data_IF_383643294215
#
_entry.id   IF_383643294215
#
_cell.length_a   1.000
_cell.length_b   1.000
_cell.length_c   1.000
_cell.angle_alpha   90.00
_cell.angle_beta   90.00
_cell.angle_gamma   90.00
#
_symmetry.space_group_name_H-M   'P 1'
#
loop_
_entity.id
_entity.type
_entity.pdbx_description
1 polymer ?
#
# COMPACT_ATOMS: atom_id res chain seq x y z
N UNK A 1 28.82 -27.03 -17.99
CA UNK A 1 29.75 -26.13 -17.60
C UNK A 1 31.05 -25.73 -18.16
N UNK A 2 31.95 -27.04 -18.50
CA UNK A 2 33.09 -26.92 -18.86
C UNK A 2 33.52 -26.61 -20.04
N UNK A 3 32.48 -26.99 -21.19
CA UNK A 3 32.87 -27.27 -22.74
C UNK A 3 31.91 -25.47 -23.30
N UNK A 4 31.58 -24.70 -21.92
CA UNK A 4 31.00 -22.96 -22.85
C UNK A 4 32.27 -22.21 -22.25
N UNK A 5 33.24 -23.09 -21.60
CA UNK A 5 34.09 -21.60 -21.52
C UNK A 5 35.39 -22.11 -22.73
N UNK A 6 35.24 -22.81 -23.93
CA UNK A 6 36.00 -22.62 -24.51
C UNK A 6 36.13 -21.66 -26.15
N UNK A 7 34.96 -20.53 -26.05
CA UNK A 7 34.94 -19.79 -27.37
C UNK A 7 35.10 -17.92 -26.54
N UNK A 8 36.51 -17.34 -26.73
CA UNK A 8 36.81 -16.25 -26.73
C UNK A 8 36.03 -14.79 -26.98
N UNK A 9 34.87 -15.67 -27.81
CA UNK A 9 33.86 -14.15 -28.65
C UNK A 9 32.80 -13.87 -27.53
N UNK A 10 32.65 -14.47 -26.15
CA UNK A 10 31.51 -14.08 -25.36
C UNK A 10 31.94 -13.87 -23.62
N UNK A 11 32.93 -13.26 -23.65
CA UNK A 11 33.43 -12.72 -22.24
C UNK A 11 32.17 -12.50 -21.61
N UNK A 12 31.72 -11.38 -22.22
CA UNK A 12 30.02 -11.32 -21.44
C UNK A 12 29.41 -11.70 -21.45
N UNK A 13 29.10 -13.15 -21.84
CA UNK A 13 27.91 -14.02 -21.64
C UNK A 13 28.05 -14.59 -20.62
N UNK A 14 29.74 -15.28 -20.33
CA UNK A 14 30.20 -16.10 -19.90
C UNK A 14 30.05 -15.18 -18.11
N UNK A 15 30.59 -14.06 -17.76
CA UNK A 15 30.14 -12.60 -16.98
C UNK A 15 28.65 -13.19 -16.41
N UNK A 16 27.90 -12.79 -17.45
CA UNK A 16 26.47 -12.68 -17.08
C UNK A 16 25.60 -14.18 -16.67
N UNK A 17 26.33 -15.34 -17.49
CA UNK A 17 26.04 -16.43 -16.54
C UNK A 17 26.27 -16.90 -15.15
N UNK A 18 27.72 -16.34 -15.00
CA UNK A 18 28.39 -16.48 -13.60
C UNK A 18 27.87 -15.85 -12.48
N UNK A 19 27.91 -14.65 -13.24
CA UNK A 19 26.81 -13.68 -12.46
C UNK A 19 25.28 -14.14 -11.87
N UNK A 20 24.50 -14.76 -12.57
CA UNK A 20 23.66 -15.74 -12.72
C UNK A 20 23.24 -16.49 -11.95
N UNK A 21 24.47 -17.53 -11.79
CA UNK A 21 24.29 -18.66 -11.47
C UNK A 21 24.94 -18.49 -9.31
N UNK A 22 25.63 -17.24 -9.43
CA UNK A 22 26.13 -16.44 -8.20
C UNK A 22 25.03 -15.98 -7.31
N UNK A 23 24.00 -14.99 -8.19
CA UNK A 23 22.91 -14.47 -7.61
C UNK A 23 21.65 -15.72 -7.66
N UNK A 24 21.48 -16.95 -7.68
CA UNK A 24 20.58 -17.75 -7.64
C UNK A 24 21.12 -18.80 -6.91
N UNK A 25 22.30 -18.90 -6.41
CA UNK A 25 22.88 -20.20 -5.32
C UNK A 25 23.11 -18.94 -4.02
N UNK A 26 23.61 -17.44 -3.71
CA UNK A 26 22.99 -16.52 -2.86
C UNK A 26 21.49 -16.60 -2.58
N UNK A 27 20.90 -16.83 -3.39
CA UNK A 27 19.08 -16.32 -2.82
C UNK A 27 18.82 -17.85 -2.25
N UNK A 28 18.91 -18.90 -2.59
CA UNK A 28 19.15 -20.15 -2.33
C UNK A 28 19.55 -20.36 -0.70
N UNK A 29 20.87 -19.78 -0.31
CA UNK A 29 21.73 -19.70 0.61
C UNK A 29 20.86 -18.87 1.78
N UNK A 30 20.55 -17.20 1.23
CA UNK A 30 19.84 -16.30 2.08
C UNK A 30 18.57 -16.53 2.40
N UNK A 31 17.82 -17.03 1.48
CA UNK A 31 16.46 -17.74 1.54
C UNK A 31 16.31 -18.79 2.93
N UNK A 32 17.63 -19.56 2.59
CA UNK A 32 17.77 -20.96 3.97
C UNK A 32 18.11 -20.30 5.31
N UNK A 33 19.13 -19.47 5.46
CA UNK A 33 19.66 -19.10 6.57
C UNK A 33 18.44 -18.17 7.42
N UNK A 34 17.93 -17.15 6.31
CA UNK A 34 16.69 -16.42 7.12
C UNK A 34 15.84 -16.96 7.88
N UNK A 35 15.21 -18.28 6.73
CA UNK A 35 14.04 -19.15 7.17
C UNK A 35 14.48 -19.83 8.60
N UNK A 36 16.27 -20.53 8.61
CA UNK A 36 16.60 -21.00 10.10
C UNK A 36 16.64 -20.27 11.02
N UNK A 37 16.89 -19.03 10.70
CA UNK A 37 16.71 -18.11 11.95
C UNK A 37 15.74 -17.83 12.82
N UNK A 38 14.99 -17.74 11.70
CA UNK A 38 13.54 -17.65 12.16
C UNK A 38 12.80 -18.80 13.20
N UNK A 39 13.12 -19.60 12.58
CA UNK A 39 12.33 -21.39 13.21
C UNK A 39 13.22 -21.62 14.52
N UNK A 40 14.01 -20.46 14.58
CA UNK A 40 15.08 -20.74 15.90
C UNK A 40 14.36 -19.81 16.81
N UNK A 41 14.45 -18.63 16.38
CA UNK A 41 13.54 -17.34 17.17
C UNK A 41 12.18 -17.99 17.54
N UNK A 42 11.48 -18.58 16.60
CA UNK A 42 10.06 -18.93 16.70
C UNK A 42 10.12 -20.57 17.99
N UNK A 43 10.26 -21.46 17.75
CA UNK A 43 11.09 -22.09 18.50
C UNK A 43 11.27 -21.95 20.19
N UNK A 44 12.26 -21.02 20.44
CA UNK A 44 12.86 -20.30 21.69
C UNK A 44 11.54 -19.73 22.39
N UNK A 45 10.91 -19.19 21.37
CA UNK A 45 9.57 -18.03 22.02
C UNK A 45 8.37 -19.17 22.51
N UNK A 46 8.50 -20.05 22.12
CA UNK A 46 7.32 -21.19 22.02
C UNK A 46 7.77 -22.46 23.17
N UNK A 47 9.43 -22.15 23.52
CA UNK A 47 9.81 -22.64 24.61
C UNK A 47 9.74 -22.23 25.80
N UNK A 48 10.41 -20.54 25.89
CA UNK A 48 10.40 -19.50 27.04
C UNK A 48 8.92 -19.37 27.54
N UNK A 49 7.78 -19.23 26.40
CA UNK A 49 6.69 -18.66 26.72
C UNK A 49 6.61 -17.36 26.32
N UNK A 50 7.61 -16.24 25.65
CA UNK A 50 7.54 -15.10 25.63
C UNK A 50 6.96 -14.89 24.23
N UNK A 51 6.73 -13.84 23.97
CA UNK A 51 6.02 -13.03 22.89
C UNK A 51 7.59 -12.93 21.74
N UNK A 52 7.52 -13.27 20.65
CA UNK A 52 8.63 -13.38 19.77
C UNK A 52 8.64 -12.19 19.33
N UNK A 53 7.85 -11.34 19.44
CA UNK A 53 8.23 -9.75 19.58
C UNK A 53 8.07 -9.23 18.01
N UNK A 54 7.38 -7.80 17.85
CA UNK A 54 6.84 -7.69 16.06
C UNK A 54 8.24 -7.39 15.46
N UNK A 55 9.92 -7.47 15.90
CA UNK A 55 10.76 -7.27 15.27
C UNK A 55 11.09 -8.10 13.91
N UNK A 56 10.97 -9.44 14.53
CA UNK A 56 11.51 -10.50 13.46
C UNK A 56 9.80 -10.72 12.25
N UNK A 57 9.01 -10.26 12.63
CA UNK A 57 7.44 -10.37 11.60
C UNK A 57 7.83 -9.08 11.01
N UNK A 58 8.15 -7.88 10.88
CA UNK A 58 8.17 -6.90 10.53
C UNK A 58 9.74 -7.37 9.13
N UNK A 59 10.76 -7.92 9.79
CA UNK A 59 12.20 -8.07 9.05
C UNK A 59 11.62 -9.40 8.15
N UNK A 60 10.32 -10.35 8.30
CA UNK A 60 10.27 -11.31 7.65
C UNK A 60 9.56 -10.87 6.35
N UNK A 61 8.49 -9.80 6.85
CA UNK A 61 7.48 -9.63 6.00
C UNK A 61 8.30 -8.15 4.67
N UNK A 62 8.80 -7.78 5.00
CA UNK A 62 9.98 -6.47 4.55
C UNK A 62 10.95 -7.28 3.56
N UNK A 63 11.51 -8.51 4.03
CA UNK A 63 12.67 -8.92 3.23
C UNK A 63 11.81 -9.73 2.13
N UNK A 64 10.86 -9.98 2.24
CA UNK A 64 9.81 -11.21 1.80
C UNK A 64 8.89 -10.12 -0.22
N UNK A 65 8.62 -9.12 0.78
CA UNK A 65 8.45 -8.12 0.26
C UNK A 65 9.88 -7.47 -1.58
N UNK A 66 10.84 -7.22 -0.39
CA UNK A 66 12.30 -7.23 -1.24
C UNK A 66 12.69 -8.46 -2.37
N UNK A 67 12.55 -9.68 -1.64
CA UNK A 67 12.59 -10.97 -2.62
C UNK A 67 11.80 -11.16 -3.63
N UNK A 68 9.93 -10.81 -3.90
CA UNK A 68 9.85 -10.21 -4.95
C UNK A 68 9.42 -9.43 -5.73
N UNK A 69 10.39 -8.36 -5.40
CA UNK A 69 10.48 -7.35 -6.31
C UNK A 69 11.86 -7.71 -6.93
N UNK A 70 12.55 -8.36 -6.28
CA UNK A 70 14.25 -8.70 -7.21
C UNK A 70 13.57 -9.81 -8.45
N UNK A 71 12.74 -10.67 -7.87
CA UNK A 71 12.34 -11.74 -8.10
C UNK A 71 11.83 -11.63 -9.88
N UNK A 72 10.44 -10.39 -9.49
CA UNK A 72 10.02 -9.65 -10.66
C UNK A 72 11.12 -8.97 -11.84
N UNK A 73 11.90 -8.47 -11.00
CA UNK A 73 12.91 -7.62 -12.10
C UNK A 73 13.83 -8.70 -12.78
N UNK A 74 14.44 -9.60 -11.74
CA UNK A 74 15.17 -10.70 -12.94
C UNK A 74 13.82 -12.14 -14.08
N UNK A 75 12.41 -11.86 -13.46
CA UNK A 75 11.88 -12.64 -14.39
C UNK A 75 11.23 -11.29 -15.56
N UNK A 76 11.52 -10.39 -15.66
CA UNK A 76 11.57 -9.47 -16.85
C UNK A 76 12.66 -8.95 -17.45
N UNK A 77 13.87 -9.10 -16.78
CA UNK A 77 15.15 -9.03 -17.47
C UNK A 77 15.25 -10.62 -18.42
N UNK A 78 14.62 -11.84 -17.66
CA UNK A 78 14.68 -13.16 -18.55
C UNK A 78 14.26 -13.09 -20.21
N UNK A 79 13.20 -12.57 -20.12
CA UNK A 79 12.45 -11.83 -21.41
C UNK A 79 13.15 -11.95 -22.59
N UNK A 80 14.27 -10.81 -22.50
CA UNK A 80 14.88 -10.01 -23.47
C UNK A 80 15.79 -10.80 -23.72
N UNK A 81 16.18 -11.99 -23.08
CA UNK A 81 17.74 -12.70 -23.44
C UNK A 81 16.88 -13.22 -24.69
N UNK A 82 18.53 -13.38 -25.75
CA UNK A 82 18.57 -14.17 -26.75
C UNK A 82 19.01 -15.62 -26.80
N UNK A 83 20.00 -15.86 -25.53
CA UNK A 83 20.23 -17.32 -25.39
C UNK A 83 19.53 -17.82 -24.29
N UNK A 84 18.86 -19.54 -24.44
CA UNK A 84 18.13 -20.25 -23.87
C UNK A 84 18.74 -20.45 -22.55
N UNK A 85 19.90 -20.63 -22.27
CA UNK A 85 20.89 -20.89 -21.04
C UNK A 85 20.20 -20.06 -19.97
N UNK A 86 20.74 -18.48 -20.48
CA UNK A 86 20.28 -17.67 -19.76
C UNK A 86 19.29 -17.03 -19.08
N UNK A 87 18.26 -17.24 -20.14
CA UNK A 87 16.83 -17.06 -20.21
C UNK A 87 16.25 -18.60 -18.84
N UNK A 88 16.64 -19.34 -19.31
CA UNK A 88 16.30 -20.28 -18.14
C UNK A 88 17.36 -20.29 -16.62
N UNK A 89 17.85 -19.93 -16.79
CA UNK A 89 18.77 -19.88 -15.65
C UNK A 89 18.16 -18.38 -14.68
N UNK A 90 17.57 -17.49 -15.48
CA UNK A 90 17.10 -15.58 -14.88
C UNK A 90 15.75 -15.95 -14.49
N UNK A 91 15.74 -16.87 -15.32
CA UNK A 91 14.16 -17.49 -14.78
C UNK A 91 13.79 -18.40 -13.58
N UNK A 92 14.65 -19.67 -13.29
CA UNK A 92 14.52 -20.17 -11.95
C UNK A 92 15.06 -19.23 -10.83
N UNK A 93 16.40 -18.13 -11.16
CA UNK A 93 16.70 -17.45 -10.08
C UNK A 93 15.43 -16.60 -9.87
N UNK A 94 14.20 -16.30 -10.74
CA UNK A 94 13.15 -15.37 -10.41
C UNK A 94 12.51 -16.41 -9.08
N UNK A 95 11.61 -17.14 -10.73
CA UNK A 95 11.51 -18.19 -9.19
C UNK A 95 11.48 -18.58 -8.11
N UNK A 96 12.69 -19.16 -7.70
CA UNK A 96 13.47 -18.41 -6.29
C UNK A 96 13.01 -17.80 -5.61
N UNK A 97 13.50 -16.57 -6.18
CA UNK A 97 13.11 -15.39 -5.54
C UNK A 97 11.53 -14.99 -4.78
N UNK A 98 10.69 -15.16 -6.02
CA UNK A 98 8.93 -14.89 -6.27
C UNK A 98 8.57 -16.19 -4.99
N UNK A 99 9.22 -17.82 -4.85
CA UNK A 99 8.70 -18.40 -3.77
C UNK A 99 9.16 -18.47 -2.70
N UNK A 100 10.21 -17.76 -2.53
CA UNK A 100 10.83 -17.33 -1.09
C UNK A 100 10.17 -15.69 -0.46
N UNK A 101 10.06 -15.25 -1.77
CA UNK A 101 9.08 -14.02 -1.25
C UNK A 101 7.97 -14.16 -0.24
N UNK A 102 7.33 -15.25 -1.31
CA UNK A 102 5.97 -15.86 -1.07
C UNK A 102 5.64 -16.76 -0.04
N UNK A 103 6.53 -17.45 0.59
CA UNK A 103 7.19 -18.32 1.78
C UNK A 103 7.41 -17.31 3.16
N UNK A 104 8.16 -15.82 2.87
CA UNK A 104 8.25 -15.11 3.52
C UNK A 104 7.33 -14.47 4.17
N UNK A 105 6.40 -14.05 2.96
CA UNK A 105 5.00 -13.10 3.10
C UNK A 105 3.85 -13.80 3.99
N UNK A 106 3.76 -15.18 3.35
CA UNK A 106 2.43 -16.01 3.65
C UNK A 106 2.60 -16.93 4.34
N UNK A 107 3.70 -17.98 4.59
CA UNK A 107 3.64 -18.81 5.76
C UNK A 107 4.30 -19.06 7.14
N UNK A 108 5.33 -17.65 6.64
CA UNK A 108 6.03 -16.73 7.73
C UNK A 108 5.02 -16.28 9.06
N UNK A 109 4.11 -15.43 8.25
CA UNK A 109 3.42 -14.95 9.07
C UNK A 109 1.92 -15.51 10.09
N UNK A 110 2.05 -16.60 9.06
CA UNK A 110 0.65 -17.25 9.78
C UNK A 110 1.17 -18.12 11.20
N UNK A 111 2.47 -18.43 10.61
CA UNK A 111 3.34 -19.47 12.00
C UNK A 111 3.94 -18.02 13.11
N UNK A 112 3.48 -16.70 12.64
CA UNK A 112 4.20 -16.18 13.77
C UNK A 112 2.94 -15.26 13.95
N UNK A 113 1.88 -15.16 13.40
CA UNK A 113 0.23 -15.06 13.96
C UNK A 113 0.11 -15.72 15.10
N UNK A 114 0.58 -17.11 15.59
CA UNK A 114 0.29 -17.65 16.64
C UNK A 114 1.12 -17.18 17.98
N UNK A 115 1.27 -16.04 17.71
CA UNK A 115 2.34 -15.10 18.91
C UNK A 115 1.35 -13.66 18.86
N UNK A 116 1.54 -12.71 17.83
CA UNK A 116 0.71 -11.91 18.49
C UNK A 116 -0.45 -11.61 16.80
N UNK A 117 -1.43 -11.52 17.62
CA UNK A 117 -2.88 -11.65 16.84
C UNK A 117 -3.18 -9.52 16.67
N UNK A 118 -2.20 -8.83 17.34
CA UNK A 118 -2.75 -7.15 17.08
C UNK A 118 -1.47 -7.07 16.16
N UNK A 119 -0.41 -7.36 15.44
CA UNK A 119 0.08 -7.21 14.64
C UNK A 119 -0.99 -6.92 13.34
N UNK A 120 -1.41 -8.25 13.08
CA UNK A 120 -2.69 -8.65 11.71
C UNK A 120 -3.60 -7.56 12.03
N UNK A 121 -4.29 -7.34 12.79
CA UNK A 121 -5.14 -6.07 13.12
C UNK A 121 -4.39 -4.99 12.33
N UNK A 122 -3.00 -4.67 13.24
CA UNK A 122 -2.60 -2.88 12.66
C UNK A 122 -2.28 -3.40 11.12
N UNK A 123 -1.84 -4.60 10.80
CA UNK A 123 -1.46 -4.40 9.31
C UNK A 123 -2.63 -4.18 8.17
N UNK A 124 -3.65 -4.67 9.03
CA UNK A 124 -4.65 -5.22 7.73
C UNK A 124 -5.34 -3.34 7.71
N UNK A 125 -5.44 -2.65 9.42
CA UNK A 125 -5.96 -1.27 9.55
C UNK A 125 -5.51 -0.34 8.66
N UNK A 126 -3.44 -0.31 8.67
CA UNK A 126 -2.80 0.15 7.85
C UNK A 126 -2.76 -0.04 6.28
N UNK A 127 -3.32 -1.25 5.77
CA UNK A 127 -3.55 -1.71 4.09
C UNK A 127 -4.38 -0.57 3.64
N UNK A 128 -5.86 -1.06 4.68
CA UNK A 128 -7.26 -0.26 4.54
C UNK A 128 -7.22 0.96 4.69
N UNK A 129 -6.50 1.73 5.18
CA UNK A 129 -5.95 3.02 5.53
C UNK A 129 -5.66 4.08 4.38
N UNK A 130 -4.44 3.19 4.32
CA UNK A 130 -3.46 4.16 3.03
C UNK A 130 -4.43 3.81 1.36
N UNK A 131 -4.85 2.24 1.21
CA UNK A 131 -5.67 2.23 0.25
C UNK A 131 -7.12 3.11 0.06
N UNK A 132 -7.36 3.42 0.86
CA UNK A 132 -8.96 4.10 1.18
C UNK A 132 -8.70 5.68 1.54
N UNK A 133 -6.96 6.27 1.62
CA UNK A 133 -7.12 7.64 1.94
C UNK A 133 -6.45 8.01 0.85
N UNK A 134 -4.97 7.22 0.58
CA UNK A 134 -4.41 8.29 -0.51
C UNK A 134 -4.77 8.81 -1.86
N UNK A 135 -5.50 7.37 -2.46
CA UNK A 135 -6.01 7.77 -3.98
C UNK A 135 -6.75 8.99 -4.15
N UNK A 136 -7.77 8.56 -2.87
CA UNK A 136 -8.75 9.78 -2.58
C UNK A 136 -7.98 10.85 -2.66
N UNK A 137 -7.88 11.18 -1.57
CA UNK A 137 -6.50 12.33 -1.27
C UNK A 137 -5.81 12.79 -2.32
N UNK A 138 -4.97 12.08 -3.07
CA UNK A 138 -4.25 12.45 -4.29
C UNK A 138 -4.95 12.77 -5.52
N UNK A 139 -6.05 11.92 -5.65
CA UNK A 139 -7.66 12.77 -6.93
C UNK A 139 -8.18 13.71 -6.82
N UNK A 140 -8.93 14.10 -5.17
CA UNK A 140 -9.43 15.29 -5.16
C UNK A 140 -8.69 15.97 -5.56
N UNK A 141 -7.33 16.48 -5.01
CA UNK A 141 -6.42 17.74 -4.76
C UNK A 141 -5.52 17.96 -5.91
N UNK A 142 -5.44 16.56 -6.71
CA UNK A 142 -4.90 16.95 -8.34
C UNK A 142 -6.25 17.73 -9.06
N UNK A 143 -7.43 17.28 -8.91
CA UNK A 143 -8.65 17.95 -9.56
C UNK A 143 -8.86 19.37 -8.95
N UNK A 144 -8.64 19.40 -7.82
CA UNK A 144 -8.65 20.91 -7.14
C UNK A 144 -7.50 21.98 -7.48
N UNK A 145 -6.46 21.66 -8.09
CA UNK A 145 -5.52 21.84 -8.05
C UNK A 145 -5.49 22.57 -9.68
N UNK A 146 -6.08 21.77 -10.71
CA UNK A 146 -6.25 22.08 -12.15
C UNK A 146 -7.49 23.26 -11.65
N UNK A 147 -8.66 22.94 -10.90
CA UNK A 147 -9.51 23.53 -10.84
C UNK A 147 -9.17 25.20 -10.90
N UNK A 148 -8.68 25.17 -9.65
CA UNK A 148 -7.78 26.55 -8.75
C UNK A 148 -6.14 27.20 -10.07
N UNK A 149 -6.32 26.27 -10.94
CA UNK A 149 -5.27 26.81 -12.03
C UNK A 149 -5.72 27.46 -12.80
N UNK A 150 -6.91 27.25 -13.34
CA UNK A 150 -7.68 28.02 -14.51
C UNK A 150 -8.01 29.45 -13.78
N UNK A 151 -7.79 30.65 -13.97
CA UNK A 151 -7.89 32.17 -13.47
C UNK A 151 -9.35 32.14 -13.02
N UNK A 152 -9.99 31.73 -12.19
CA UNK A 152 -11.08 31.77 -11.54
C UNK A 152 -11.08 33.11 -10.47
N UNK A 153 -12.35 33.79 -10.72
CA UNK A 153 -12.68 34.98 -9.66
C UNK A 153 -12.54 34.40 -8.51
N UNK A 154 -11.64 34.63 -7.64
CA UNK A 154 -11.48 34.20 -5.91
C UNK A 154 -10.89 32.98 -5.33
N UNK A 155 -9.90 32.67 -6.55
CA UNK A 155 -9.13 31.44 -6.25
C UNK A 155 -7.88 31.41 -4.84
N UNK A 156 -7.68 32.82 -4.82
CA UNK A 156 -7.02 33.02 -3.70
C UNK A 156 -8.00 32.43 -2.01
N UNK A 157 -9.41 33.00 -2.39
CA UNK A 157 -10.40 32.88 -1.06
C UNK A 157 -10.25 30.52 -1.40
N UNK A 158 -10.62 30.57 -2.18
CA UNK A 158 -10.51 28.81 -2.23
C UNK A 158 -9.48 28.31 -2.02
N UNK A 159 -8.45 28.74 -2.12
CA UNK A 159 -6.44 28.21 -1.63
C UNK A 159 -6.84 28.60 -0.49
N UNK A 160 -6.94 29.95 0.35
CA UNK A 160 -7.01 29.79 1.64
C UNK A 160 -7.87 28.93 2.53
N UNK A 161 -9.69 28.55 1.91
CA UNK A 161 -10.74 27.84 2.43
C UNK A 161 -10.15 26.22 2.67
N UNK A 162 -9.31 25.46 1.85
CA UNK A 162 -9.05 24.53 1.51
C UNK A 162 -8.19 24.39 2.20
N UNK A 163 -6.89 25.24 2.43
CA UNK A 163 -5.67 24.73 3.44
C UNK A 163 -6.11 25.35 5.18
N UNK A 164 -6.97 25.79 5.09
CA UNK A 164 -7.30 25.96 6.75
C UNK A 164 -7.34 24.91 7.34
N UNK A 165 -8.63 23.39 7.00
CA UNK A 165 -8.15 22.05 7.60
C UNK A 165 -6.83 22.06 8.10
N UNK A 166 -5.73 21.77 7.39
CA UNK A 166 -4.44 21.33 7.51
C UNK A 166 -3.86 22.23 8.58
N UNK A 167 -4.19 23.94 9.01
CA UNK A 167 -3.48 25.05 9.68
C UNK A 167 -4.34 24.55 11.07
N UNK A 168 -5.45 23.85 10.95
CA UNK A 168 -6.17 23.96 12.13
C UNK A 168 -5.48 22.94 13.23
N UNK A 169 -5.92 23.23 14.77
CA UNK A 169 -5.61 22.66 15.10
C UNK A 169 -5.83 21.43 15.54
N UNK A 170 -4.97 20.13 15.55
CA UNK A 170 -5.69 18.45 15.25
C UNK A 170 -6.48 18.18 16.43
N UNK A 171 -6.04 18.68 17.27
CA UNK A 171 -7.30 18.13 18.91
C UNK A 171 -8.37 18.85 18.35
N UNK A 172 -8.29 20.09 18.18
CA UNK A 172 -9.89 20.61 17.74
C UNK A 172 -10.55 20.41 16.89
N UNK A 173 -10.17 19.79 15.94
CA UNK A 173 -10.73 19.51 14.26
C UNK A 173 -11.20 17.97 15.00
N UNK A 174 -10.38 17.29 15.75
CA UNK A 174 -10.72 15.79 16.08
C UNK A 174 -11.93 15.87 17.21
N UNK A 175 -11.87 16.41 17.83
CA UNK A 175 -12.54 17.11 18.94
C UNK A 175 -14.66 16.98 18.03
N UNK A 176 -14.72 17.89 16.98
CA UNK A 176 -15.83 18.71 16.05
C UNK A 176 -15.57 16.98 15.37
N UNK A 177 -15.38 16.66 14.91
CA UNK A 177 -15.15 15.07 14.11
C UNK A 177 -15.65 14.12 15.15
N UNK A 178 -15.59 13.91 16.39
CA UNK A 178 -15.81 13.18 17.06
C UNK A 178 -17.54 13.41 17.52
N UNK A 179 -17.53 14.78 17.42
CA UNK A 179 -19.20 15.31 17.60
C UNK A 179 -20.16 14.89 16.60
N UNK A 180 -19.65 15.00 15.46
CA UNK A 180 -20.12 15.04 13.85
C UNK A 180 -20.26 13.32 13.84
N UNK A 181 -19.65 12.71 13.99
CA UNK A 181 -19.64 11.40 13.87
C UNK A 181 -19.72 10.63 15.04
N UNK A 182 -21.03 11.10 16.43
CA UNK A 182 -21.10 10.28 17.39
C UNK A 182 -22.41 9.30 17.21
N UNK A 183 -22.56 8.36 17.95
CA UNK A 183 -23.31 7.24 18.34
C UNK A 183 -24.79 7.80 18.55
N UNK A 184 -24.88 9.16 18.74
CA UNK A 184 -26.47 9.89 19.35
C UNK A 184 -27.09 9.96 18.22
N UNK A 185 -28.44 9.42 18.08
CA UNK A 185 -29.12 9.64 16.75
C UNK A 185 -29.17 11.24 16.25
N UNK A 186 -28.99 12.00 17.23
CA UNK A 186 -28.98 13.75 17.29
C UNK A 186 -27.93 14.21 16.62
N UNK A 187 -26.68 13.09 16.58
CA UNK A 187 -25.81 13.69 15.64
C UNK A 187 -25.55 14.18 14.72
N UNK A 188 -25.10 14.78 13.94
CA UNK A 188 -25.53 15.70 12.93
C UNK A 188 -25.26 14.57 11.75
N UNK A 189 -24.50 13.51 11.34
CA UNK A 189 -24.33 12.91 10.25
C UNK A 189 -25.60 11.86 10.46
N UNK A 190 -25.95 11.19 11.84
CA UNK A 190 -27.00 9.92 12.20
C UNK A 190 -28.56 11.20 11.81
N UNK A 191 -28.06 12.33 11.79
CA UNK A 191 -29.74 13.23 11.55
C UNK A 191 -29.80 13.65 9.91
N UNK A 192 -28.44 13.23 9.14
CA UNK A 192 -28.74 13.25 7.79
C UNK A 192 -29.01 12.58 7.09
N UNK A 193 -28.77 10.88 7.82
CA UNK A 193 -28.81 9.69 7.65
C UNK A 193 -30.34 9.29 7.57
N UNK A 194 -31.05 9.93 8.59
CA UNK A 194 -32.08 9.73 8.83
C UNK A 194 -33.33 10.44 8.09
N UNK A 195 -33.04 11.54 7.66
CA UNK A 195 -33.64 12.04 6.62
C UNK A 195 -33.38 11.62 5.29
N UNK A 196 -32.40 10.96 5.00
CA UNK A 196 -32.52 10.08 3.92
C UNK A 196 -33.30 8.83 4.23
N UNK A 197 -33.85 8.23 5.46
CA UNK A 197 -34.37 7.04 5.37
C UNK A 197 -33.56 5.83 5.93
N UNK A 198 -32.22 6.16 6.31
CA UNK A 198 -31.04 5.41 7.02
C UNK A 198 -30.85 5.19 8.69
N UNK A 199 -30.67 3.90 8.81
CA UNK A 199 -30.79 4.00 10.47
C UNK A 199 -29.72 4.46 10.73
N UNK A 200 -29.33 5.02 11.82
CA UNK A 200 -28.40 5.60 12.49
C UNK A 200 -27.39 4.69 12.28
N UNK A 201 -25.74 4.77 12.50
CA UNK A 201 -24.88 4.14 12.91
C UNK A 201 -23.61 4.30 14.21
N UNK A 202 -23.41 3.52 14.53
CA UNK A 202 -22.45 3.99 15.80
C UNK A 202 -21.08 3.93 14.97
N UNK A 203 -21.07 4.99 14.54
CA UNK A 203 -19.74 5.58 13.51
C UNK A 203 -18.55 5.13 14.27
N UNK A 204 -18.20 4.90 15.53
CA UNK A 204 -16.69 5.31 16.55
C UNK A 204 -16.64 4.06 17.25
N UNK A 205 -17.69 3.02 17.21
CA UNK A 205 -18.02 2.15 18.15
C UNK A 205 -18.74 0.65 17.23
N UNK A 206 -18.72 0.25 16.18
CA UNK A 206 -19.07 -0.56 15.68
C UNK A 206 -17.52 -1.13 15.36
N UNK A 207 -17.64 -2.81 15.90
CA UNK A 207 -16.67 -3.25 16.25
C UNK A 207 -16.72 -4.42 14.08
N UNK A 208 -17.76 -4.36 13.70
CA UNK A 208 -18.04 -4.91 12.74
C UNK A 208 -17.59 -3.76 11.08
N UNK A 209 -16.48 -4.70 10.21
CA UNK A 209 -16.37 -4.19 9.19
C UNK A 209 -17.63 -3.51 7.83
N UNK A 210 -17.22 -2.58 7.67
CA UNK A 210 -18.29 -1.91 6.76
C UNK A 210 -18.83 -2.41 5.64
N UNK A 211 -18.23 -3.84 4.62
CA UNK A 211 -18.82 -4.50 4.02
C UNK A 211 -19.69 -5.45 4.94
N UNK A 212 -19.32 -6.15 5.69
CA UNK A 212 -20.54 -6.80 6.86
C UNK A 212 -21.40 -6.26 7.25
N UNK A 213 -21.57 -5.00 7.30
CA UNK A 213 -23.02 -4.16 7.74
C UNK A 213 -22.97 -4.18 6.13
N UNK A 214 -22.91 -3.69 5.34
CA UNK A 214 -23.55 -3.77 4.01
C UNK A 214 -23.82 -5.64 4.09
N UNK A 215 -23.45 -6.14 3.50
CA UNK A 215 -24.19 -7.79 3.62
C UNK A 215 -25.28 -8.09 4.84
N UNK A 216 -25.02 -7.48 5.38
CA UNK A 216 -26.39 -7.99 6.94
C UNK A 216 -27.35 -7.30 6.39
N UNK A 217 -27.17 -6.26 5.74
CA UNK A 217 -28.48 -5.54 5.68
C UNK A 217 -28.81 -5.68 4.27
N UNK A 218 -27.77 -6.60 3.17
CA UNK A 218 -28.56 -7.15 2.19
C UNK A 218 -28.98 -8.92 2.54
N UNK A 219 -29.20 -9.19 3.74
CA UNK A 219 -29.68 -10.32 4.20
C UNK A 219 -28.82 -11.41 3.94
N UNK A 220 -27.18 -11.50 3.33
CA UNK A 220 -26.38 -12.35 3.63
C UNK A 220 -25.71 -12.74 5.12
N UNK A 221 -25.95 -13.57 5.37
CA UNK A 221 -25.55 -14.00 6.56
C UNK A 221 -24.22 -14.78 7.41
N UNK A 222 -23.83 -15.51 5.98
CA UNK A 222 -22.64 -15.83 6.10
C UNK A 222 -21.58 -15.27 5.52
N UNK A 223 -21.40 -13.91 5.97
CA UNK A 223 -19.83 -13.00 5.58
C UNK A 223 -18.77 -13.73 6.09
N UNK A 224 -17.74 -14.08 5.06
CA UNK A 224 -16.90 -14.87 5.76
C UNK A 224 -15.84 -13.70 6.60
N UNK A 225 -15.07 -13.52 7.45
CA UNK A 225 -14.37 -13.17 8.49
C UNK A 225 -13.10 -11.65 7.54
N UNK A 226 -12.39 -12.44 7.15
CA UNK A 226 -11.32 -12.24 6.14
C UNK A 226 -12.24 -11.00 4.91
N UNK A 227 -13.25 -10.88 4.90
CA UNK A 227 -13.69 -9.78 3.99
C UNK A 227 -14.81 -8.86 4.51
N UNK A 228 -14.66 -8.64 5.66
CA UNK A 228 -15.13 -7.84 6.42
C UNK A 228 -15.22 -6.06 6.20
N UNK A 229 -13.69 -5.82 5.23
CA UNK A 229 -13.45 -4.75 5.17
C UNK A 229 -12.64 -3.52 6.27
N UNK A 230 -12.90 -2.65 6.19
CA UNK A 230 -12.55 -1.56 6.92
C UNK A 230 -12.95 -1.41 8.15
N UNK A 231 -13.26 -0.99 9.23
CA UNK A 231 -14.46 -1.07 10.19
C UNK A 231 -15.05 0.51 10.16
N UNK A 232 -15.96 1.40 10.75
CA UNK A 232 -16.33 2.18 10.45
C UNK A 232 -16.04 3.05 11.44
N UNK A 233 -14.99 2.86 12.46
CA UNK A 233 -14.60 4.35 13.45
C UNK A 233 -13.11 3.96 12.42
N UNK A 234 -12.25 3.89 11.44
CA UNK A 234 -11.26 3.86 10.76
C UNK A 234 -11.92 4.47 8.99
N UNK A 235 -13.07 4.13 8.67
CA UNK A 235 -13.78 4.78 7.90
C UNK A 235 -14.06 6.22 8.29
N UNK A 236 -14.41 6.74 9.31
CA UNK A 236 -13.87 8.25 9.64
C UNK A 236 -12.64 8.90 10.19
N UNK A 237 -11.76 8.28 10.28
CA UNK A 237 -10.13 8.78 10.16
C UNK A 237 -9.73 8.22 8.66
N UNK A 238 -10.15 7.68 8.02
CA UNK A 238 -9.72 8.25 6.39
C UNK A 238 -10.51 9.53 6.27
N UNK A 239 -11.95 9.78 6.27
CA UNK A 239 -12.88 10.68 5.25
C UNK A 239 -11.54 12.23 6.73
N UNK A 240 -11.34 12.34 7.64
CA UNK A 240 -10.39 13.09 8.66
C UNK A 240 -9.25 13.09 7.98
N UNK A 241 -8.50 12.25 7.58
CA UNK A 241 -7.46 12.46 6.65
C UNK A 241 -7.31 12.86 4.96
N UNK A 242 -8.26 12.91 4.97
CA UNK A 242 -8.63 13.18 3.45
C UNK A 242 -8.87 14.50 3.58
N UNK A 243 -9.90 15.27 4.47
CA UNK A 243 -10.26 16.29 4.67
C UNK A 243 -9.49 17.36 4.92
N UNK A 244 -8.70 16.85 5.65
CA UNK A 244 -6.96 17.89 6.41
C UNK A 244 -6.23 17.86 5.30
N UNK A 245 -5.51 16.80 4.64
CA UNK A 245 -4.37 16.73 3.49
C UNK A 245 -4.55 16.73 2.53
N UNK A 246 -6.61 16.88 1.85
CA UNK A 246 -6.52 17.32 0.68
C UNK A 246 -6.34 19.05 0.10
N UNK A 247 -5.93 20.17 0.79
CA UNK A 247 -5.76 21.30 0.94
C UNK A 247 -4.44 21.39 0.63
N UNK A 248 -3.84 20.92 1.61
CA UNK A 248 -2.13 20.88 1.79
C UNK A 248 -1.52 20.10 0.00
N UNK A 249 -2.22 18.89 -0.59
CA UNK A 249 -1.61 18.75 -1.61
C UNK A 249 -1.48 19.33 -2.57
N UNK A 250 -3.52 19.91 -2.73
CA UNK A 250 -3.86 20.59 -3.73
C UNK A 250 -2.75 22.26 -3.80
N UNK A 251 -2.27 22.64 -3.10
CA UNK A 251 -1.05 23.87 -2.89
C UNK A 251 0.40 23.17 -3.55
N UNK A 252 0.52 21.95 -2.81
CA UNK A 252 2.20 21.47 -3.54
C UNK A 252 1.55 21.31 -5.35
N UNK A 253 0.41 20.57 -5.32
CA UNK A 253 -0.24 20.58 -7.03
C UNK A 253 0.17 21.77 -7.88
N UNK A 254 -0.60 22.92 -7.15
CA UNK A 254 -0.68 24.25 -7.41
C UNK A 254 0.83 25.00 -7.95
N UNK A 255 1.81 24.84 -7.36
CA UNK A 255 3.06 24.75 -7.48
C UNK A 255 3.93 24.15 -8.64
N UNK A 256 3.51 22.87 -8.21
CA UNK A 256 4.08 22.33 -9.30
C UNK A 256 3.72 22.55 -10.83
N UNK A 257 2.30 22.73 -10.98
CA UNK A 257 1.58 23.34 -12.35
C UNK A 257 2.18 24.75 -12.83
N UNK A 258 2.10 25.78 -11.74
CA UNK A 258 2.97 26.75 -12.21
C UNK A 258 4.49 26.83 -12.40
N UNK A 259 5.30 25.91 -12.00
CA UNK A 259 6.44 25.28 -12.58
C UNK A 259 6.44 25.10 -13.76
N UNK A 260 5.70 24.82 -14.99
CA UNK A 260 5.77 24.68 -16.09
C UNK A 260 5.50 25.76 -17.16
N UNK A 261 6.92 25.65 -17.99
CA UNK A 261 7.31 26.14 -18.60
C UNK A 261 6.02 26.53 -19.92
N UNK A 262 5.84 27.89 -20.33
CA UNK A 262 5.14 28.10 -21.55
C UNK A 262 5.00 27.26 -23.03
N UNK A 263 6.12 26.84 -22.88
CA UNK A 263 7.05 26.47 -24.11
C UNK A 263 6.11 24.86 -24.31
N UNK A 264 6.74 24.08 -22.97
CA UNK A 264 5.77 22.77 -22.55
C UNK A 264 4.54 22.52 -23.04
N UNK A 265 3.59 23.77 -22.35
CA UNK A 265 2.20 23.75 -22.67
C UNK A 265 1.87 24.04 -24.08
N UNK A 266 2.53 24.97 -24.83
CA UNK A 266 2.27 24.77 -26.48
C UNK A 266 2.77 23.50 -27.27
N UNK A 267 4.00 22.85 -26.69
CA UNK A 267 3.95 21.82 -27.60
C UNK A 267 2.75 20.87 -27.31
N UNK A 268 2.31 20.53 -25.67
CA UNK A 268 1.33 19.90 -25.53
C UNK A 268 -0.03 20.22 -26.31
N UNK A 269 -0.26 21.39 -26.70
CA UNK A 269 -1.51 22.17 -27.31
C UNK A 269 -1.72 21.25 -28.64
N UNK A 270 0.09 21.94 -29.19
CA UNK A 270 -0.13 21.32 -30.88
C UNK A 270 -0.24 19.75 -31.19
N UNK A 271 0.56 18.90 -29.89
CA UNK A 271 0.40 17.92 -30.02
C UNK A 271 -1.10 16.89 -30.09
N UNK A 272 -2.16 17.62 -28.91
CA UNK A 272 -3.76 17.54 -29.03
C UNK A 272 -4.38 17.77 -30.35
N UNK A 273 -3.77 18.53 -31.55
CA UNK A 273 -4.78 19.45 -32.91
C UNK A 273 -4.28 18.14 -33.81
N UNK A 274 -3.30 17.50 -33.52
CA UNK A 274 -2.74 16.79 -34.70
C UNK A 274 -3.42 15.34 -34.56
N UNK A 275 -3.69 14.96 -33.43
CA UNK A 275 -4.69 13.65 -33.43
C UNK A 275 -6.09 13.90 -33.58
#
# INVERSE_FOLDING_TARGET
>A
ALYLWRTPENIQYQFSLAAAWLLAGAGVIILRYVYSQMMLAYNLAVQTGEDPGILPQIISISSGVILLFIGWKLWQKANDQESVTLFALRLFAGMVFIVGGWIMIGELPIIVAAGDPDLWVGLKATLFYSLGTIPFQLGISIFLAVLLFQNLKGSAFFRMMFFMPYVTPTVASAAVFRQLFSNRQQAPINAGMKFLGMEPLQWLWEPKGVLRLMATNAGIENWPVWADGPSLALVVIMIYSIWVFVGYNTVIYLAGLGNISKEVGEAAEATCQQA
#
